data_IF_470914146414
#
_entry.id   IF_470914146414
#
_cell.length_a   1.000
_cell.length_b   1.000
_cell.length_c   1.000
_cell.angle_alpha   90.00
_cell.angle_beta   90.00
_cell.angle_gamma   90.00
#
_symmetry.space_group_name_H-M   'P 1'
#
loop_
_entity.id
_entity.type
_entity.pdbx_description
1 polymer ?
#
# COMPACT_ATOMS: atom_id res chain seq x y z
N UNK A 1 -23.75 21.41 -6.13
CA UNK A 1 -22.46 21.50 -7.19
C UNK A 1 -21.45 21.39 -6.99
N UNK A 2 -21.09 19.73 -6.89
CA UNK A 2 -19.96 19.61 -6.40
C UNK A 2 -18.77 19.66 -7.06
N UNK A 3 -18.67 20.09 -8.42
CA UNK A 3 -17.61 20.03 -9.54
C UNK A 3 -16.37 20.35 -9.30
N UNK A 4 -15.85 21.19 -8.34
CA UNK A 4 -15.11 21.75 -7.82
C UNK A 4 -14.23 21.43 -6.30
N UNK A 5 -14.51 20.07 -5.68
CA UNK A 5 -13.56 20.14 -4.80
C UNK A 5 -12.90 19.23 -5.17
N UNK A 6 -11.63 19.81 -4.49
CA UNK A 6 -10.40 19.73 -4.87
C UNK A 6 -10.17 18.20 -4.33
N UNK A 7 -10.59 17.57 -3.38
CA UNK A 7 -10.65 15.92 -2.90
C UNK A 7 -11.13 15.34 -3.71
N UNK A 8 -12.32 15.65 -4.67
CA UNK A 8 -12.68 14.73 -5.56
C UNK A 8 -12.47 14.74 -6.81
N UNK A 9 -11.85 16.06 -7.08
CA UNK A 9 -10.76 15.86 -8.51
C UNK A 9 -9.51 15.20 -8.42
N UNK A 10 -9.01 15.18 -7.14
CA UNK A 10 -7.37 14.29 -6.51
C UNK A 10 -8.09 12.95 -6.67
N UNK A 11 -9.29 12.88 -6.24
CA UNK A 11 -10.05 11.26 -6.41
C UNK A 11 -10.37 10.36 -7.40
N UNK A 12 -10.74 11.77 -8.57
CA UNK A 12 -10.93 11.37 -9.85
C UNK A 12 -10.26 10.80 -11.01
N UNK A 13 -8.69 12.13 -10.25
CA UNK A 13 -8.07 11.48 -11.58
C UNK A 13 -7.04 10.24 -11.06
N UNK A 14 -6.57 9.92 -9.83
CA UNK A 14 -6.28 8.68 -9.42
C UNK A 14 -7.38 7.33 -9.66
N UNK A 15 -8.77 7.66 -9.82
CA UNK A 15 -9.56 6.13 -10.28
C UNK A 15 -9.40 6.23 -11.66
N UNK A 16 -9.25 7.05 -12.61
CA UNK A 16 -8.99 7.31 -13.99
C UNK A 16 -7.78 6.34 -14.14
N UNK A 17 -6.66 6.93 -13.40
CA UNK A 17 -5.34 6.09 -14.05
C UNK A 17 -5.88 4.58 -13.45
N UNK A 18 -5.90 4.18 -12.57
CA UNK A 18 -6.63 2.61 -12.57
C UNK A 18 -7.17 1.92 -13.41
N UNK A 19 -8.34 2.76 -13.68
CA UNK A 19 -9.45 2.36 -14.18
C UNK A 19 -8.69 1.81 -15.71
N UNK A 20 -7.56 2.55 -16.43
CA UNK A 20 -7.07 2.63 -17.48
C UNK A 20 -5.79 1.67 -17.40
N UNK A 21 -5.26 1.26 -16.35
CA UNK A 21 -4.22 -0.04 -16.40
C UNK A 21 -5.02 -1.32 -15.69
N UNK A 22 -6.49 -1.23 -15.30
CA UNK A 22 -7.13 -2.22 -15.51
C UNK A 22 -8.79 -2.19 -15.62
N UNK A 23 -8.97 -2.54 -17.18
CA UNK A 23 -9.90 -2.11 -17.76
C UNK A 23 -11.31 -3.37 -17.39
N UNK A 24 -10.72 -4.56 -16.81
CA UNK A 24 -11.66 -5.32 -15.74
C UNK A 24 -12.65 -4.81 -14.55
N UNK A 25 -11.33 -4.09 -14.35
CA UNK A 25 -12.05 -3.64 -12.32
C UNK A 25 -13.16 -3.12 -12.17
N UNK A 26 -14.22 -2.52 -13.49
CA UNK A 26 -14.99 -1.61 -13.39
C UNK A 26 -16.15 -2.41 -13.73
N UNK A 27 -16.97 -2.82 -12.44
CA UNK A 27 -18.12 -3.51 -12.61
C UNK A 27 -19.30 -2.09 -11.68
N UNK A 28 -19.00 -1.76 -10.77
CA UNK A 28 -19.46 -0.97 -9.83
C UNK A 28 -18.76 -0.05 -9.12
N UNK A 29 -19.58 1.26 -8.74
CA UNK A 29 -19.10 1.97 -7.47
C UNK A 29 -18.64 1.50 -6.61
N UNK A 30 -19.33 0.34 -5.94
CA UNK A 30 -19.42 0.04 -4.54
C UNK A 30 -17.53 -0.51 -4.64
N UNK A 31 -17.87 -1.48 -5.75
CA UNK A 31 -16.19 -2.23 -5.57
C UNK A 31 -15.28 -1.05 -5.98
N UNK A 32 -14.75 0.01 -6.85
CA UNK A 32 -14.04 1.16 -7.30
C UNK A 32 -13.82 1.88 -5.37
N UNK A 33 -14.90 1.91 -4.77
CA UNK A 33 -14.41 2.33 -3.27
C UNK A 33 -14.57 1.62 -2.47
N UNK A 34 -14.56 -0.27 -2.35
CA UNK A 34 -14.06 -1.04 -1.90
C UNK A 34 -12.30 -1.10 -2.12
N UNK A 35 -12.11 -1.01 -3.51
CA UNK A 35 -10.39 -1.21 -3.83
C UNK A 35 -10.07 0.03 -3.31
N UNK A 36 -10.13 1.24 -3.39
CA UNK A 36 -9.60 2.24 -3.04
C UNK A 36 -9.61 2.20 -1.58
N UNK A 37 -10.04 1.90 -0.98
CA UNK A 37 -10.04 2.09 0.80
C UNK A 37 -8.65 0.57 0.95
N UNK A 38 -8.85 -0.34 0.49
CA UNK A 38 -8.17 -1.55 0.64
C UNK A 38 -6.57 -0.59 -0.15
N UNK A 39 -6.51 -0.24 -1.30
CA UNK A 39 -5.05 0.00 -1.89
C UNK A 39 -4.26 1.39 -0.68
N UNK A 40 -5.34 1.91 -0.37
CA UNK A 40 -4.94 3.21 0.82
C UNK A 40 -4.33 2.74 2.03
N UNK A 41 -4.86 1.42 2.65
CA UNK A 41 -4.98 0.51 3.85
C UNK A 41 -3.66 -0.12 3.52
N UNK A 42 -3.37 -0.45 2.08
CA UNK A 42 -2.22 -1.45 1.21
C UNK A 42 -0.97 -0.42 2.07
N UNK A 43 -1.20 0.48 1.21
CA UNK A 43 0.04 1.45 0.89
C UNK A 43 0.44 2.10 2.36
N UNK A 44 -0.45 2.51 3.67
CA UNK A 44 -0.27 2.68 4.80
C UNK A 44 0.40 2.06 5.42
N UNK A 45 -0.07 0.59 5.34
CA UNK A 45 0.41 -0.90 5.97
C UNK A 45 1.79 -0.84 5.72
N UNK A 46 2.19 -0.53 4.29
CA UNK A 46 3.62 -1.31 3.43
C UNK A 46 4.40 -0.20 3.86
N UNK A 47 4.39 0.97 4.38
CA UNK A 47 5.08 2.00 5.39
C UNK A 47 5.26 1.86 6.64
N UNK A 48 3.89 1.67 7.18
CA UNK A 48 4.04 1.07 8.51
C UNK A 48 4.69 0.13 8.75
N UNK A 49 4.77 -1.03 8.14
CA UNK A 49 5.44 -2.64 8.17
C UNK A 49 6.86 -2.19 8.07
N UNK A 50 7.57 -1.88 7.09
CA UNK A 50 8.75 -1.19 6.42
C UNK A 50 9.62 -0.25 7.79
N UNK A 51 8.49 0.46 8.15
CA UNK A 51 9.27 1.00 9.71
C UNK A 51 9.74 0.04 10.92
N UNK A 52 8.38 -1.29 11.07
CA UNK A 52 8.53 -1.59 12.17
C UNK A 52 9.55 -3.16 11.91
N UNK A 53 9.87 -3.44 10.64
CA UNK A 53 10.85 -4.51 10.29
C UNK A 53 12.08 -3.45 10.76
N UNK A 54 12.50 -2.00 9.94
CA UNK A 54 14.17 -1.31 10.57
C UNK A 54 14.09 -1.17 11.57
N UNK A 55 12.67 -0.91 12.67
CA UNK A 55 12.99 -1.23 14.48
C UNK A 55 13.65 -2.07 14.04
N UNK A 56 13.43 -3.32 14.35
CA UNK A 56 13.15 -5.03 14.48
C UNK A 56 14.98 -4.90 14.02
N UNK A 57 15.49 -4.67 12.94
CA UNK A 57 16.75 -5.06 12.25
C UNK A 57 17.26 -4.46 13.36
N UNK A 58 17.36 -2.83 13.92
CA UNK A 58 17.66 -2.20 14.65
C UNK A 58 18.21 -2.66 15.76
N UNK A 59 17.42 -3.85 16.25
CA UNK A 59 17.57 -4.59 17.69
C UNK A 59 17.74 -5.67 17.27
N UNK A 60 18.08 -5.98 16.46
CA UNK A 60 19.17 -7.47 16.24
C UNK A 60 18.00 -8.30 16.04
N UNK A 61 16.74 -8.35 15.99
CA UNK A 61 16.11 -9.33 16.02
C UNK A 61 15.82 -10.16 14.66
N UNK A 62 15.61 -9.14 13.41
CA UNK A 62 15.87 -9.82 11.75
C UNK A 62 16.64 -8.89 11.62
N UNK A 63 17.45 -9.78 10.59
CA UNK A 63 18.22 -9.62 9.65
C UNK A 63 17.63 -9.41 8.00
N UNK A 64 18.25 -8.37 7.28
CA UNK A 64 18.04 -7.93 6.03
C UNK A 64 18.50 -8.66 5.73
N UNK A 65 18.29 -9.88 4.81
CA UNK A 65 19.21 -11.11 3.53
C UNK A 65 19.71 -9.84 2.17
N UNK A 66 20.08 -10.75 1.57
CA UNK A 66 20.90 -10.12 0.28
C UNK A 66 20.17 -9.90 -0.91
N UNK A 67 18.76 -10.71 -0.84
CA UNK A 67 17.49 -10.29 -1.72
C UNK A 67 16.82 -9.20 -0.79
N UNK A 68 16.85 -8.66 0.10
CA UNK A 68 15.94 -7.68 0.38
C UNK A 68 14.63 -8.15 1.30
N UNK A 69 14.41 -9.40 1.47
CA UNK A 69 13.46 -10.17 2.44
C UNK A 69 14.17 -9.83 4.08
N UNK A 70 13.13 -10.00 5.17
CA UNK A 70 13.44 -10.07 6.39
C UNK A 70 13.22 -12.01 6.77
N UNK A 71 14.49 -12.13 7.30
CA UNK A 71 14.35 -13.11 8.16
C UNK A 71 14.90 -12.74 9.79
N UNK A 72 14.45 -13.74 10.40
CA UNK A 72 14.25 -14.18 12.18
C UNK A 72 15.87 -14.05 12.29
N UNK A 73 16.88 -13.58 13.13
CA UNK A 73 18.31 -13.07 13.29
C UNK A 73 18.83 -14.51 14.01
N UNK A 74 19.61 -15.24 12.92
CA UNK A 74 19.62 -16.75 13.62
C UNK A 74 20.85 -16.82 14.77
N UNK A 75 20.12 -17.39 16.07
CA UNK A 75 21.10 -17.29 16.70
C UNK A 75 22.25 -18.02 16.73
N UNK A 76 23.50 -17.73 16.41
CA UNK A 76 24.53 -18.41 16.58
C UNK A 76 24.88 -18.84 18.07
N UNK A 77 24.37 -20.05 18.68
CA UNK A 77 24.72 -20.41 19.53
C UNK A 77 25.41 -22.25 19.63
#
# INVERSE_FOLDING_TARGET
>A
MYGNDPEVIALAAEIECYLKEHPEAADTTEHIARWWILRQRIEMGLALTQKALDHLEAKGVVERTQQGLYGLAQRRG
#
